data_IF_845896503824
#
_entry.id   IF_845896503824
#
_cell.length_a   1.000
_cell.length_b   1.000
_cell.length_c   1.000
_cell.angle_alpha   90.00
_cell.angle_beta   90.00
_cell.angle_gamma   90.00
#
_symmetry.space_group_name_H-M   'P 1'
#
loop_
_entity.id
_entity.type
_entity.pdbx_description
1 polymer ?
#
# COMPACT_ATOMS: atom_id res chain seq x y z
N UNK A 1 40.96 -0.70 -54.26
CA UNK A 1 39.72 -0.62 -53.63
C UNK A 1 39.04 -2.08 -52.73
N UNK A 2 39.89 -3.11 -53.06
CA UNK A 2 39.58 -4.13 -52.30
C UNK A 2 40.10 -4.45 -50.81
N UNK A 3 40.54 -3.62 -50.45
CA UNK A 3 40.86 -3.05 -49.11
C UNK A 3 40.13 -2.25 -48.45
N UNK A 4 39.49 -1.04 -48.97
CA UNK A 4 38.24 -0.37 -47.98
C UNK A 4 36.83 -1.62 -47.92
N UNK A 5 36.56 -2.29 -48.61
CA UNK A 5 35.33 -3.61 -48.39
C UNK A 5 35.49 -4.34 -47.74
N UNK A 6 37.03 -4.64 -46.61
CA UNK A 6 37.70 -5.29 -45.79
C UNK A 6 37.29 -4.42 -44.52
N UNK A 7 37.51 -3.54 -44.38
CA UNK A 7 37.49 -3.07 -43.61
C UNK A 7 35.91 -2.18 -43.08
N UNK A 8 35.33 -2.38 -44.12
CA UNK A 8 33.59 -1.89 -43.79
C UNK A 8 32.68 -3.35 -43.47
N UNK A 9 32.98 -4.25 -43.93
CA UNK A 9 32.60 -5.68 -43.35
C UNK A 9 32.73 -5.83 -42.07
N UNK A 10 34.43 -5.46 -41.53
CA UNK A 10 35.05 -5.72 -40.18
C UNK A 10 34.15 -4.45 -39.22
N UNK A 11 33.36 -3.37 -39.69
CA UNK A 11 32.38 -2.41 -39.24
C UNK A 11 31.25 -2.58 -38.89
N UNK A 12 30.62 -4.10 -40.19
CA UNK A 12 29.09 -4.28 -39.74
C UNK A 12 29.11 -5.87 -39.34
N UNK A 13 30.14 -6.21 -38.65
CA UNK A 13 30.34 -7.27 -37.53
C UNK A 13 30.21 -6.83 -35.92
N UNK A 14 30.55 -5.34 -36.24
CA UNK A 14 31.07 -5.04 -34.87
C UNK A 14 29.47 -5.00 -33.75
N UNK A 15 28.46 -4.68 -34.24
CA UNK A 15 27.24 -4.07 -33.24
C UNK A 15 26.36 -4.59 -33.49
N UNK A 16 26.37 -6.18 -33.09
CA UNK A 16 25.59 -6.52 -32.49
C UNK A 16 25.80 -6.19 -30.67
N UNK A 17 25.22 -5.30 -30.69
CA UNK A 17 24.56 -4.65 -29.11
C UNK A 17 23.37 -6.25 -28.90
N UNK A 18 24.11 -6.66 -27.64
CA UNK A 18 23.11 -7.63 -26.54
C UNK A 18 21.88 -6.72 -26.47
N UNK A 19 20.89 -7.44 -27.48
CA UNK A 19 19.25 -6.24 -27.11
C UNK A 19 18.88 -7.45 -25.81
N UNK A 20 19.04 -6.19 -24.79
CA UNK A 20 18.01 -6.79 -23.66
C UNK A 20 16.91 -6.19 -23.09
N UNK A 21 16.07 -6.96 -22.97
CA UNK A 21 14.62 -6.11 -22.61
C UNK A 21 14.51 -6.43 -21.67
N UNK A 22 14.29 -5.47 -20.60
CA UNK A 22 14.28 -5.83 -19.40
C UNK A 22 12.81 -6.34 -18.74
N UNK A 23 12.92 -7.05 -17.95
CA UNK A 23 11.67 -7.62 -17.21
C UNK A 23 10.90 -6.54 -16.41
N UNK A 24 9.55 -6.16 -16.65
CA UNK A 24 8.68 -5.74 -15.63
C UNK A 24 8.43 -6.26 -14.81
N UNK A 25 8.25 -5.37 -13.09
CA UNK A 25 7.62 -6.36 -12.06
C UNK A 25 6.44 -5.06 -11.60
N UNK A 26 5.26 -5.64 -11.34
CA UNK A 26 4.19 -4.45 -10.20
C UNK A 26 3.52 -5.74 -9.86
N UNK A 27 2.99 -4.78 -8.31
CA UNK A 27 2.13 -5.57 -7.48
C UNK A 27 1.55 -4.80 -7.29
N UNK A 28 0.04 -5.64 -6.28
CA UNK A 28 -0.90 -4.75 -5.97
C UNK A 28 -1.06 -5.58 -4.20
N UNK A 29 -1.41 -5.34 -3.42
CA UNK A 29 -2.24 -6.19 -2.17
C UNK A 29 -3.73 -4.96 -1.66
N UNK A 30 -4.48 -6.25 -1.85
CA UNK A 30 -5.57 -5.79 -1.25
C UNK A 30 -5.83 -5.96 0.29
N UNK A 31 -5.15 -4.75 0.71
CA UNK A 31 -5.32 -4.18 2.51
C UNK A 31 -6.88 -3.79 2.57
N UNK A 32 -7.17 -4.57 3.51
CA UNK A 32 -8.96 -4.64 3.85
C UNK A 32 -8.52 -2.71 4.40
N UNK A 33 -8.20 -2.39 5.20
CA UNK A 33 -7.40 -1.02 5.71
C UNK A 33 -6.73 -0.27 5.05
N UNK A 34 -6.43 1.44 4.82
CA UNK A 34 -5.42 2.07 4.80
C UNK A 34 -5.89 3.08 5.39
N UNK A 35 -4.58 3.61 6.40
CA UNK A 35 -5.02 4.30 7.86
C UNK A 35 -3.59 5.26 7.45
N UNK A 36 -4.07 6.24 6.96
CA UNK A 36 -2.93 7.87 6.61
C UNK A 36 -2.15 7.38 5.71
N UNK A 37 -2.96 6.66 4.87
CA UNK A 37 -1.83 6.29 3.21
C UNK A 37 -1.18 4.99 3.84
N UNK A 38 -0.95 4.43 5.07
CA UNK A 38 -0.14 2.90 5.25
C UNK A 38 -1.47 2.00 5.25
N UNK A 39 -1.06 0.66 4.66
CA UNK A 39 -1.36 -0.71 4.53
C UNK A 39 -1.61 -1.44 5.70
N UNK A 40 -2.87 -1.37 6.27
CA UNK A 40 -2.90 -2.02 7.67
C UNK A 40 -3.78 -3.16 7.18
N UNK A 41 -3.36 -3.93 8.67
CA UNK A 41 -4.21 -5.17 8.22
C UNK A 41 -4.58 -5.64 10.17
N UNK A 42 -5.00 -6.44 10.50
CA UNK A 42 -5.24 -7.12 11.97
C UNK A 42 -4.60 -8.56 11.95
N UNK A 43 -4.48 -9.42 12.76
CA UNK A 43 -4.69 -10.75 13.02
C UNK A 43 -5.54 -11.55 12.82
N UNK A 44 -5.34 -12.85 11.77
CA UNK A 44 -6.49 -13.25 11.21
C UNK A 44 -6.65 -13.10 9.66
N UNK A 45 -6.06 -11.50 9.44
CA UNK A 45 -6.45 -11.30 8.18
C UNK A 45 -5.61 -11.92 6.90
N UNK A 46 -6.38 -11.78 5.89
CA UNK A 46 -5.31 -12.66 4.68
C UNK A 46 -4.72 -11.49 3.96
N UNK A 47 -3.50 -11.54 3.61
CA UNK A 47 -2.88 -10.45 2.63
C UNK A 47 -2.84 -10.96 1.11
N UNK A 48 -3.71 -11.06 0.27
CA UNK A 48 -3.46 -11.34 -0.72
C UNK A 48 -2.84 -10.28 -2.17
N UNK A 49 -1.77 -11.06 -2.57
CA UNK A 49 -0.30 -10.17 -3.36
C UNK A 49 -1.27 -10.61 -5.12
N UNK A 50 -0.88 -9.61 -5.91
CA UNK A 50 -1.07 -9.78 -7.33
C UNK A 50 0.10 -9.16 -7.79
N UNK A 51 0.92 -10.35 -8.24
CA UNK A 51 1.96 -9.77 -9.18
C UNK A 51 1.93 -10.03 -10.86
N UNK A 52 2.06 -8.61 -11.41
CA UNK A 52 2.11 -8.60 -12.52
C UNK A 52 3.35 -8.69 -13.17
N UNK A 53 4.17 -9.69 -14.29
CA UNK A 53 4.91 -9.46 -14.84
C UNK A 53 5.53 -9.48 -16.02
N UNK A 54 6.96 -9.06 -17.12
CA UNK A 54 6.74 -9.48 -18.01
C UNK A 54 8.40 -10.43 -18.25
N UNK A 55 8.32 -11.46 -19.14
CA UNK A 55 10.14 -11.87 -19.20
C UNK A 55 10.70 -11.24 -20.43
N UNK A 56 11.66 -10.91 -20.19
CA UNK A 56 12.93 -10.22 -21.05
C UNK A 56 12.85 -10.83 -22.24
N UNK A 57 14.32 -10.58 -22.87
CA UNK A 57 15.08 -11.45 -23.37
C UNK A 57 16.27 -10.69 -23.77
N UNK A 58 17.63 -11.87 -23.55
CA UNK A 58 18.97 -11.62 -23.42
C UNK A 58 19.36 -12.58 -25.21
N UNK A 59 20.05 -11.35 -25.86
CA UNK A 59 21.00 -11.83 -26.78
C UNK A 59 20.02 -12.54 -27.61
N UNK A 60 18.98 -12.15 -27.44
CA UNK A 60 17.52 -12.74 -28.54
C UNK A 60 16.86 -14.17 -28.21
N UNK A 61 17.34 -14.19 -27.36
CA UNK A 61 17.06 -15.76 -26.03
C UNK A 61 15.61 -15.34 -25.23
N UNK A 62 14.98 -15.58 -25.33
CA UNK A 62 13.62 -15.25 -24.71
C UNK A 62 14.42 -15.90 -22.85
N UNK A 63 13.86 -14.77 -21.92
CA UNK A 63 14.44 -15.52 -20.69
C UNK A 63 13.14 -16.01 -20.30
N UNK A 64 13.82 -17.20 -19.06
CA UNK A 64 12.78 -18.09 -18.81
C UNK A 64 12.71 -17.95 -17.10
N UNK A 65 11.23 -17.97 -16.61
CA UNK A 65 10.93 -17.92 -15.08
C UNK A 65 11.62 -18.80 -14.20
N UNK A 66 12.01 -18.19 -13.11
CA UNK A 66 12.56 -19.16 -12.56
C UNK A 66 11.77 -18.81 -11.19
N UNK A 67 11.52 -18.53 -10.10
CA UNK A 67 10.77 -17.99 -8.96
C UNK A 67 9.84 -16.74 -8.89
N UNK A 68 8.70 -16.58 -8.02
CA UNK A 68 8.56 -15.78 -7.20
C UNK A 68 8.57 -16.13 -5.89
N UNK A 69 8.60 -15.13 -5.00
CA UNK A 69 8.52 -15.07 -3.50
C UNK A 69 7.97 -14.20 -2.82
N UNK A 70 7.24 -14.43 -2.15
CA UNK A 70 6.30 -13.02 -1.56
C UNK A 70 6.38 -14.37 0.04
N UNK A 71 6.85 -12.60 0.69
CA UNK A 71 7.00 -13.07 2.55
C UNK A 71 6.36 -12.26 3.45
N UNK A 72 5.83 -12.45 4.40
CA UNK A 72 5.84 -11.41 5.64
C UNK A 72 7.17 -11.85 6.45
N UNK A 73 7.65 -10.19 6.95
CA UNK A 73 9.00 -10.12 7.39
C UNK A 73 8.89 -9.19 8.63
N UNK A 74 9.32 -9.58 9.79
CA UNK A 74 9.66 -8.08 10.08
C UNK A 74 10.59 -6.96 9.80
N UNK A 75 10.41 -5.95 9.77
CA UNK A 75 11.23 -5.07 9.16
C UNK A 75 12.60 -5.03 9.23
N UNK A 76 13.31 -5.22 10.49
CA UNK A 76 14.65 -5.42 10.96
C UNK A 76 15.12 -6.14 10.68
N UNK A 77 14.54 -7.56 10.10
CA UNK A 77 15.10 -8.65 9.34
C UNK A 77 15.13 -8.80 7.78
N UNK A 78 13.96 -8.23 7.32
CA UNK A 78 13.58 -7.62 5.87
C UNK A 78 14.59 -6.46 5.15
N UNK A 79 15.30 -5.75 5.81
CA UNK A 79 16.40 -4.80 5.54
C UNK A 79 17.70 -5.67 4.58
N UNK A 80 17.54 -7.41 4.81
CA UNK A 80 18.86 -8.01 4.76
C UNK A 80 18.39 -8.16 3.49
N UNK A 81 18.41 -7.68 2.39
CA UNK A 81 18.22 -7.95 0.91
C UNK A 81 18.68 -9.06 -0.16
N UNK A 82 18.17 -9.42 -1.09
CA UNK A 82 18.89 -10.92 -1.65
C UNK A 82 20.43 -10.11 -2.49
N UNK A 83 20.79 -8.68 -2.22
CA UNK A 83 22.34 -7.94 -2.28
C UNK A 83 22.85 -7.78 -1.22
N UNK A 84 22.53 -8.05 -0.27
CA UNK A 84 23.25 -7.78 0.92
C UNK A 84 23.93 -9.16 0.89
N UNK A 85 25.00 -9.07 1.65
CA UNK A 85 26.18 -10.15 2.64
C UNK A 85 24.96 -11.34 3.27
N UNK A 86 24.20 -11.45 3.35
CA UNK A 86 23.11 -12.29 4.17
C UNK A 86 21.74 -12.25 4.13
N UNK A 87 21.22 -12.81 2.56
CA UNK A 87 20.06 -13.39 2.25
C UNK A 87 18.93 -13.80 3.29
N UNK A 88 18.32 -13.30 4.30
CA UNK A 88 17.46 -13.80 5.41
C UNK A 88 15.82 -14.23 4.58
N UNK A 89 15.53 -14.74 4.66
CA UNK A 89 14.07 -15.22 4.26
C UNK A 89 13.34 -16.05 5.57
N UNK A 90 14.07 -15.11 6.24
CA UNK A 90 13.23 -15.87 8.10
C UNK A 90 11.96 -14.99 7.92
N UNK A 91 10.22 -15.60 7.66
CA UNK A 91 9.30 -15.24 7.99
C UNK A 91 8.71 -14.51 9.31
N UNK A 92 8.22 -14.09 9.67
CA UNK A 92 7.14 -13.84 11.11
C UNK A 92 7.03 -15.48 11.22
N UNK A 93 7.08 -15.38 12.61
CA UNK A 93 6.49 -16.66 13.87
C UNK A 93 5.42 -17.03 12.66
N UNK A 94 4.88 -18.14 12.64
CA UNK A 94 3.32 -18.64 12.37
C UNK A 94 2.95 -18.41 10.95
N UNK A 95 4.13 -17.52 9.82
CA UNK A 95 4.09 -17.63 8.67
C UNK A 95 4.47 -18.19 7.79
N UNK A 96 4.57 -18.57 6.49
CA UNK A 96 5.54 -19.27 5.66
C UNK A 96 5.79 -18.29 4.18
N UNK A 97 6.77 -18.37 3.84
CA UNK A 97 7.04 -17.73 2.35
C UNK A 97 6.47 -19.03 1.16
N UNK A 98 5.46 -17.58 0.27
CA UNK A 98 5.08 -18.75 -0.70
C UNK A 98 5.78 -18.33 -1.96
N UNK A 99 6.18 -19.58 -2.87
CA UNK A 99 6.33 -19.24 -4.38
C UNK A 99 5.59 -20.22 -5.27
N UNK A 100 4.66 -18.65 -5.82
CA UNK A 100 3.97 -19.42 -6.45
C UNK A 100 4.40 -19.43 -7.94
N UNK A 101 3.55 -20.53 -8.68
CA UNK A 101 4.30 -20.81 -9.93
C UNK A 101 4.12 -19.78 -10.92
N UNK A 102 4.80 -19.83 -12.48
CA UNK A 102 4.34 -18.79 -13.45
C UNK A 102 2.94 -19.08 -13.57
N UNK A 103 2.38 -17.61 -13.22
CA UNK A 103 0.54 -17.56 -13.92
C UNK A 103 0.59 -17.54 -15.38
N UNK A 104 -0.51 -17.10 -15.84
CA UNK A 104 -0.91 -17.48 -16.71
C UNK A 104 -1.07 -15.68 -17.66
N UNK A 105 -0.16 -15.35 -18.57
CA UNK A 105 -0.23 -13.94 -19.21
C UNK A 105 0.86 -12.84 -18.25
N UNK A 106 1.87 -13.55 -17.04
CA UNK A 106 2.43 -13.08 -16.67
C UNK A 106 1.78 -12.48 -15.38
N UNK A 107 0.65 -12.82 -15.05
CA UNK A 107 0.13 -12.44 -13.18
C UNK A 107 0.26 -14.08 -12.75
N UNK A 108 0.75 -13.79 -11.57
CA UNK A 108 0.55 -15.19 -10.64
C UNK A 108 -0.15 -14.28 -9.05
N UNK A 109 -0.62 -14.77 -8.51
CA UNK A 109 -0.82 -14.51 -7.17
C UNK A 109 -0.28 -15.05 -5.82
N UNK A 110 -0.67 -14.95 -4.50
CA UNK A 110 -0.58 -15.51 -3.16
C UNK A 110 -1.36 -15.21 -2.30
N UNK A 111 -1.36 -15.95 -1.17
CA UNK A 111 -1.91 -14.97 -0.14
C UNK A 111 -1.11 -15.52 1.14
N UNK A 112 -0.87 -14.80 2.18
CA UNK A 112 -0.64 -14.67 3.92
C UNK A 112 -1.37 -14.64 4.26
N UNK A 113 -1.60 -15.53 5.30
CA UNK A 113 -2.50 -15.40 6.32
C UNK A 113 -1.72 -14.69 7.59
N UNK A 114 -2.45 -13.80 8.76
CA UNK A 114 -1.91 -13.34 9.32
C UNK A 114 -2.15 -13.71 10.84
N UNK A 115 -0.94 -14.64 11.17
CA UNK A 115 -1.08 -15.08 12.81
C UNK A 115 -1.83 -14.61 13.49
N UNK A 116 -3.07 -15.36 14.25
CA UNK A 116 -3.54 -14.78 15.51
C UNK A 116 -2.56 -13.76 16.82
N UNK A 117 -1.19 -15.03 16.83
CA UNK A 117 -0.65 -14.72 17.94
C UNK A 117 0.50 -13.31 17.22
N UNK A 118 0.22 -12.80 16.34
CA UNK A 118 1.34 -12.15 15.55
C UNK A 118 1.26 -10.78 16.78
N UNK A 119 2.31 -10.33 16.59
CA UNK A 119 3.10 -8.75 17.70
C UNK A 119 2.36 -7.71 16.61
N UNK A 120 1.81 -6.98 17.33
CA UNK A 120 0.87 -5.77 16.81
C UNK A 120 2.14 -4.44 16.36
N UNK A 121 1.92 -3.70 15.83
CA UNK A 121 2.86 -3.07 14.89
C UNK A 121 2.52 -1.44 16.68
N UNK A 122 1.84 -1.57 17.04
CA UNK A 122 1.68 -0.87 18.66
C UNK A 122 2.20 -1.08 19.54
N UNK A 123 2.24 -2.33 19.51
CA UNK A 123 2.69 -2.74 21.08
C UNK A 123 4.06 -2.39 21.35
N UNK A 124 4.92 -1.86 20.20
CA UNK A 124 6.41 -1.89 19.92
C UNK A 124 6.44 -0.65 19.10
N UNK A 125 7.12 0.52 19.64
CA UNK A 125 7.51 1.95 18.45
C UNK A 125 8.55 1.56 17.09
N UNK A 126 8.96 0.27 17.30
CA UNK A 126 9.71 0.33 16.18
C UNK A 126 9.45 -1.20 15.70
N UNK A 127 8.43 -1.53 15.81
CA UNK A 127 8.00 -3.37 14.87
C UNK A 127 7.49 -2.45 13.79
N UNK A 128 7.77 -2.48 12.74
CA UNK A 128 7.04 -2.89 11.75
C UNK A 128 6.94 -3.91 10.78
N UNK A 129 6.19 -4.22 9.73
CA UNK A 129 6.51 -5.25 8.80
C UNK A 129 6.84 -5.31 7.43
N UNK A 130 7.09 -6.26 7.21
CA UNK A 130 7.43 -5.62 5.05
C UNK A 130 6.70 -7.09 4.44
N UNK A 131 5.85 -6.72 3.79
CA UNK A 131 5.96 -7.68 2.66
C UNK A 131 7.02 -7.92 2.05
N UNK A 132 7.71 -8.39 1.68
CA UNK A 132 8.53 -8.89 0.92
C UNK A 132 8.20 -9.49 -0.52
N UNK A 133 8.35 -8.85 -1.52
CA UNK A 133 8.27 -9.70 -2.94
C UNK A 133 8.99 -9.73 -4.35
N UNK A 134 9.44 -10.59 -4.38
CA UNK A 134 10.68 -10.79 -5.33
C UNK A 134 10.76 -11.55 -6.43
N UNK A 135 11.02 -11.40 -7.85
CA UNK A 135 11.09 -12.00 -8.68
C UNK A 135 12.17 -12.66 -9.12
N UNK A 136 12.89 -13.60 -9.79
CA UNK A 136 13.64 -14.50 -10.08
C UNK A 136 13.42 -14.72 -11.67
N UNK A 137 14.36 -14.41 -12.69
CA UNK A 137 14.61 -15.33 -14.11
C UNK A 137 15.79 -16.01 -14.45
N UNK A 138 16.23 -16.59 -15.14
CA UNK A 138 17.29 -17.21 -15.86
C UNK A 138 17.44 -16.45 -16.98
N UNK A 139 18.43 -15.51 -17.50
CA UNK A 139 18.85 -14.90 -18.73
C UNK A 139 19.03 -15.74 -19.79
N UNK A 140 17.96 -15.07 -21.25
CA UNK A 140 18.68 -16.07 -22.26
C UNK A 140 18.53 -17.48 -22.29
N UNK A 141 17.48 -18.13 -21.37
CA UNK A 141 17.12 -19.46 -21.25
C UNK A 141 18.49 -20.63 -20.75
N UNK A 142 19.37 -19.74 -19.78
CA UNK A 142 20.25 -20.19 -19.11
C UNK A 142 20.11 -20.63 -17.78
N UNK A 143 21.16 -21.23 -16.94
CA UNK A 143 20.68 -21.23 -15.48
C UNK A 143 21.36 -20.80 -14.73
N UNK A 144 21.62 -19.24 -15.16
CA UNK A 144 22.66 -18.31 -14.44
C UNK A 144 20.92 -17.53 -13.60
N UNK A 145 20.96 -17.80 -12.30
CA UNK A 145 19.49 -16.95 -11.91
C UNK A 145 19.75 -15.56 -11.60
N UNK A 146 19.29 -14.64 -12.60
CA UNK A 146 19.49 -13.21 -11.87
C UNK A 146 17.75 -12.58 -11.43
N UNK A 147 17.85 -12.35 -10.55
CA UNK A 147 16.78 -11.05 -9.28
C UNK A 147 16.04 -10.03 -10.47
N UNK A 148 14.77 -9.81 -11.00
CA UNK A 148 15.34 -8.20 -11.94
C UNK A 148 13.61 -7.64 -12.37
N UNK A 149 13.69 -6.84 -12.51
CA UNK A 149 12.45 -5.77 -12.86
C UNK A 149 12.81 -4.80 -12.08
N UNK A 150 12.66 -2.98 -12.52
CA UNK A 150 12.74 -2.20 -11.70
C UNK A 150 11.49 -2.51 -10.41
N UNK A 151 11.87 -2.38 -9.06
CA UNK A 151 10.74 -2.70 -8.26
C UNK A 151 11.09 -4.14 -8.01
N UNK A 152 11.80 -4.72 -8.34
CA UNK A 152 11.94 -6.53 -8.17
C UNK A 152 12.61 -6.29 -6.95
N UNK A 153 11.56 -6.76 -5.72
CA UNK A 153 12.29 -6.53 -4.21
C UNK A 153 12.20 -5.26 -3.90
N UNK A 154 11.31 -4.41 -4.37
CA UNK A 154 10.46 -3.23 -3.33
C UNK A 154 9.10 -3.78 -2.47
N UNK A 155 9.72 -3.82 -1.11
CA UNK A 155 8.72 -4.22 -0.12
C UNK A 155 8.22 -3.07 0.64
N UNK A 156 6.79 -3.62 0.71
CA UNK A 156 6.11 -2.34 0.84
C UNK A 156 5.77 -2.97 2.64
N UNK A 157 6.01 -1.85 3.08
CA UNK A 157 5.46 -1.92 4.73
C UNK A 157 4.19 -1.89 4.89
N UNK A 158 3.81 -2.41 5.91
CA UNK A 158 2.37 -2.84 6.42
C UNK A 158 2.25 -2.65 8.21
N UNK A 159 1.66 -2.57 8.65
CA UNK A 159 1.46 -2.29 9.83
C UNK A 159 -0.21 -3.33 10.13
N UNK A 160 0.53 -4.00 11.29
CA UNK A 160 -0.81 -4.98 12.11
C UNK A 160 -1.35 -4.68 13.50
N UNK A 161 -2.49 -4.19 13.52
CA UNK A 161 -2.99 -3.78 14.90
C UNK A 161 -4.43 -4.16 15.23
N UNK A 162 -4.69 -3.48 16.23
CA UNK A 162 -6.08 -4.66 16.61
C UNK A 162 -7.41 -3.93 16.12
N UNK A 163 -8.44 -4.48 15.73
CA UNK A 163 -9.89 -4.10 15.19
C UNK A 163 -9.96 -2.97 15.78
N UNK A 164 -10.01 -2.66 17.41
CA UNK A 164 -10.47 -1.66 17.94
C UNK A 164 -9.50 -0.38 17.42
N UNK A 165 -8.20 -0.82 17.13
CA UNK A 165 -7.71 0.64 17.10
C UNK A 165 -7.55 0.90 15.76
N UNK A 166 -7.85 0.15 14.46
CA UNK A 166 -8.40 -0.06 12.87
C UNK A 166 -9.56 1.20 13.58
N UNK A 167 -10.25 0.94 14.05
CA UNK A 167 -11.82 1.31 14.02
C UNK A 167 -11.12 2.74 14.42
N UNK A 168 -10.72 2.92 15.65
CA UNK A 168 -10.31 4.77 16.11
C UNK A 168 -9.45 5.15 15.10
N UNK A 169 -8.89 4.97 14.46
CA UNK A 169 -8.09 5.40 13.68
C UNK A 169 -8.37 5.75 11.83
N UNK A 170 -9.25 4.83 11.91
CA UNK A 170 -9.77 4.81 10.28
C UNK A 170 -11.04 5.65 10.26
N UNK A 171 -10.30 6.86 9.14
CA UNK A 171 -11.30 7.60 8.64
C UNK A 171 -12.06 7.27 7.64
N UNK A 172 -12.47 5.92 7.24
CA UNK A 172 -13.16 5.79 5.89
C UNK A 172 -14.48 6.02 6.21
N UNK A 173 -15.41 6.45 7.42
CA UNK A 173 -16.78 6.69 7.85
C UNK A 173 -16.80 8.15 7.49
N UNK A 174 -15.53 8.95 7.92
CA UNK A 174 -15.32 10.36 7.97
C UNK A 174 -15.72 10.52 6.35
N UNK A 175 -16.95 11.98 6.20
CA UNK A 175 -17.04 12.26 4.84
C UNK A 175 -16.14 13.38 4.41
N UNK A 176 -15.40 13.36 3.54
CA UNK A 176 -14.03 14.27 2.83
C UNK A 176 -14.80 15.14 2.74
N UNK A 177 -16.15 15.64 1.96
CA UNK A 177 -16.40 16.40 1.46
C UNK A 177 -16.74 17.51 2.50
N UNK A 178 -16.69 18.69 1.30
CA UNK A 178 -17.05 20.33 2.40
C UNK A 178 -18.51 20.28 2.21
N UNK A 179 -19.37 20.67 3.72
CA UNK A 179 -20.47 21.37 3.80
C UNK A 179 -20.54 22.24 3.50
N UNK A 180 -20.91 22.79 2.42
CA UNK A 180 -20.89 24.25 1.87
C UNK A 180 -22.01 24.97 1.79
N UNK A 181 -23.20 24.11 2.79
CA UNK A 181 -24.85 24.63 2.97
C UNK A 181 -25.00 24.82 4.21
N UNK A 182 -23.58 25.21 5.02
CA UNK A 182 -24.05 25.08 6.69
C UNK A 182 -23.05 26.03 7.08
N UNK A 183 -23.15 27.11 8.32
CA UNK A 183 -22.59 27.64 8.39
C UNK A 183 -22.41 27.98 10.03
N UNK A 184 -21.96 28.25 10.84
CA UNK A 184 -22.06 29.09 12.47
C UNK A 184 -22.18 30.48 12.64
N UNK A 185 -23.58 30.73 12.94
CA UNK A 185 -24.32 32.06 13.35
C UNK A 185 -23.61 32.16 15.12
N UNK A 186 -22.73 33.03 15.07
CA UNK A 186 -22.29 33.54 16.57
C UNK A 186 -23.24 34.00 17.52
N UNK A 187 -24.39 34.70 16.96
CA UNK A 187 -25.26 35.05 17.73
C UNK A 187 -25.99 34.52 18.28
N UNK A 188 -26.39 33.38 17.77
CA UNK A 188 -27.30 32.29 18.42
C UNK A 188 -27.17 31.01 19.15
N UNK A 189 -25.41 31.04 18.90
CA UNK A 189 -24.37 29.74 19.16
C UNK A 189 -25.29 28.90 18.37
N UNK A 190 -25.91 28.46 17.04
CA UNK A 190 -26.18 27.34 16.46
C UNK A 190 -25.29 27.30 15.18
N UNK A 191 -25.34 25.79 14.53
CA UNK A 191 -25.09 25.60 13.56
C UNK A 191 -26.56 25.71 12.48
N UNK A 192 -26.50 26.57 11.56
CA UNK A 192 -27.70 26.65 10.68
C UNK A 192 -27.31 25.97 9.18
N UNK A 193 -28.03 25.34 8.52
CA UNK A 193 -27.83 24.69 7.13
C UNK A 193 -28.82 25.01 6.22
N UNK A 194 -28.40 25.67 5.05
CA UNK A 194 -29.15 26.42 3.92
C UNK A 194 -29.93 25.73 3.07
N UNK A 195 -29.98 24.48 3.26
CA UNK A 195 -30.95 23.30 2.60
C UNK A 195 -31.35 22.09 3.93
N UNK A 196 -32.61 21.60 3.39
CA UNK A 196 -33.26 20.48 4.31
C UNK A 196 -32.38 19.21 4.66
N UNK A 197 -31.21 19.50 5.37
CA UNK A 197 -30.30 18.55 5.79
C UNK A 197 -30.89 18.11 6.83
N UNK A 198 -30.77 16.51 6.86
CA UNK A 198 -31.27 15.91 7.65
C UNK A 198 -30.69 14.60 7.64
N UNK A 199 -30.66 13.81 9.22
CA UNK A 199 -29.88 13.02 9.54
C UNK A 199 -28.79 12.73 10.73
N UNK A 200 -27.58 11.99 11.01
CA UNK A 200 -27.12 12.01 12.25
C UNK A 200 -25.83 13.01 11.86
N UNK A 201 -25.77 13.70 13.10
CA UNK A 201 -24.08 15.02 12.84
C UNK A 201 -23.48 14.08 14.53
N UNK A 202 -22.07 14.52 14.48
CA UNK A 202 -21.52 14.28 15.31
C UNK A 202 -20.54 15.58 15.11
N UNK A 203 -19.78 16.62 16.26
CA UNK A 203 -19.07 17.48 16.50
C UNK A 203 -17.91 16.82 17.35
N UNK A 204 -16.28 16.80 16.86
CA UNK A 204 -15.43 16.72 17.58
C UNK A 204 -14.34 17.71 17.68
N UNK A 205 -13.97 18.25 18.67
CA UNK A 205 -12.89 19.18 19.06
C UNK A 205 -11.67 18.72 18.03
N UNK A 206 -10.85 19.89 18.41
CA UNK A 206 -9.42 19.62 17.50
C UNK A 206 -8.78 18.20 17.60
N UNK A 207 -8.85 17.76 18.78
CA UNK A 207 -8.44 16.48 19.03
C UNK A 207 -8.89 15.06 18.84
N UNK A 208 -9.98 15.42 17.63
CA UNK A 208 -10.90 14.47 17.52
C UNK A 208 -11.68 14.01 18.67
N UNK A 209 -12.04 14.19 19.67
CA UNK A 209 -13.03 13.44 20.58
C UNK A 209 -14.58 14.19 20.49
N UNK A 210 -15.27 13.11 20.70
CA UNK A 210 -16.30 13.59 20.72
C UNK A 210 -17.27 14.41 21.42
N UNK A 211 -17.36 16.08 21.05
CA UNK A 211 -18.11 17.09 21.89
C UNK A 211 -19.56 17.14 22.28
N UNK A 212 -19.81 16.65 20.63
CA UNK A 212 -21.85 16.69 20.62
C UNK A 212 -22.05 15.82 19.82
N UNK A 213 -23.36 14.92 20.04
CA UNK A 213 -23.71 14.26 18.90
C UNK A 213 -25.36 14.59 18.80
N UNK A 214 -25.72 14.05 17.64
CA UNK A 214 -27.45 14.21 17.62
C UNK A 214 -27.72 13.48 15.93
N UNK A 215 -29.46 14.10 15.80
CA UNK A 215 -30.31 14.38 14.80
C UNK A 215 -30.28 16.07 14.33
N UNK A 216 -29.86 16.21 12.78
CA UNK A 216 -30.32 17.33 12.80
C UNK A 216 -31.40 17.38 12.24
N UNK A 217 -32.59 18.41 12.69
CA UNK A 217 -34.15 18.84 12.32
C UNK A 217 -34.13 20.09 11.32
N UNK A 218 -33.46 20.70 12.00
CA UNK A 218 -33.04 22.24 11.23
C UNK A 218 -32.08 23.20 11.81
N UNK A 219 -31.62 22.91 12.88
CA UNK A 219 -30.58 23.82 13.43
C UNK A 219 -29.69 22.82 14.44
N UNK A 220 -28.16 23.07 14.87
CA UNK A 220 -27.84 22.31 16.07
C UNK A 220 -27.56 23.34 16.95
N UNK A 221 -28.19 22.83 17.70
CA UNK A 221 -27.23 23.68 19.19
C UNK A 221 -25.84 23.26 19.02
N UNK A 222 -25.05 24.51 19.75
CA UNK A 222 -23.89 24.28 20.01
C UNK A 222 -23.58 25.22 21.42
N UNK A 223 -24.63 25.82 21.76
CA UNK A 223 -24.72 26.90 23.07
C UNK A 223 -23.42 26.35 24.14
N UNK A 224 -23.57 24.85 24.30
CA UNK A 224 -23.16 23.88 25.16
C UNK A 224 -21.27 23.96 25.57
N UNK A 225 -20.96 24.05 23.81
CA UNK A 225 -19.93 23.90 23.38
C UNK A 225 -18.86 25.24 24.30
N UNK A 226 -17.56 24.98 24.65
CA UNK A 226 -16.62 26.21 25.00
C UNK A 226 -15.96 26.79 23.94
N UNK A 227 -15.58 27.95 23.83
CA UNK A 227 -14.82 28.55 22.63
C UNK A 227 -13.84 27.73 21.90
N UNK A 228 -13.89 28.04 20.68
CA UNK A 228 -12.86 26.83 20.12
C UNK A 228 -12.99 26.55 18.89
N UNK A 229 -12.07 25.34 18.36
CA UNK A 229 -12.47 25.40 17.04
C UNK A 229 -12.86 23.94 16.85
N UNK A 230 -13.92 23.62 16.12
CA UNK A 230 -14.54 22.43 16.00
C UNK A 230 -14.80 21.49 14.52
N UNK A 231 -15.16 20.82 14.56
CA UNK A 231 -15.45 20.02 13.22
C UNK A 231 -16.76 19.28 13.07
N UNK A 232 -17.70 19.41 12.36
CA UNK A 232 -19.09 19.34 12.38
C UNK A 232 -18.81 18.20 11.63
N UNK A 233 -19.37 16.78 11.24
CA UNK A 233 -19.45 16.10 10.45
C UNK A 233 -21.10 15.37 10.74
N UNK A 234 -21.60 15.10 9.15
CA UNK A 234 -22.79 14.42 8.35
C UNK A 234 -22.54 13.86 7.57
N UNK A 235 -23.45 12.97 7.20
CA UNK A 235 -23.79 12.37 5.81
C UNK A 235 -23.10 13.05 4.46
N UNK A 236 -23.29 14.15 4.42
CA UNK A 236 -23.45 15.22 3.42
C UNK A 236 -22.27 15.93 2.98
N UNK A 237 -21.16 16.03 4.14
CA UNK A 237 -19.73 16.66 4.57
C UNK A 237 -19.62 17.08 6.26
N UNK A 238 -18.89 17.60 5.74
CA UNK A 238 -17.34 18.46 7.27
C UNK A 238 -18.09 19.90 6.71
N UNK A 239 -17.62 20.33 8.47
CA UNK A 239 -17.56 22.03 8.20
C UNK A 239 -16.82 21.72 9.61
N UNK A 240 -15.88 22.96 9.47
CA UNK A 240 -15.23 23.28 10.52
C UNK A 240 -15.54 24.40 11.01
N UNK A 241 -15.70 24.62 12.09
CA UNK A 241 -15.72 26.06 12.35
C UNK A 241 -15.34 26.57 13.84
N UNK A 242 -15.30 27.97 14.08
CA UNK A 242 -14.50 28.66 15.25
C UNK A 242 -15.73 29.00 15.97
N UNK A 243 -16.21 28.80 17.57
CA UNK A 243 -16.89 28.84 18.65
C UNK A 243 -16.60 29.60 18.69
#
# INVERSE_FOLDING_TARGET
MKKITQILLLFTCAISFAQIVPPTYSWSNKADYEINGEVTFKPGDMISVEITYTLGSTDGNADTFNFVLISLQDEAEANKGALDSGWSNTPVEGTTSKFPGPGTGGVTTASITIPESIALSSSTTDLTYRLLNYMAYNKGGGSEITYGGPNAGDPTIVYIRTQEEINSLSTKSINKSKLTTAHYDANNDVIVFDNNIKGAFKIYDILGRTASAGNIENTIDVSSLISGIYILTTEQGVLKFVK
#
